data_IF_181188031107
#
_entry.id   IF_181188031107
#
_cell.length_a   1.000
_cell.length_b   1.000
_cell.length_c   1.000
_cell.angle_alpha   90.00
_cell.angle_beta   90.00
_cell.angle_gamma   90.00
#
_symmetry.space_group_name_H-M   'P 1'
#
loop_
_entity.id
_entity.type
_entity.pdbx_description
1 polymer ?
#
# COMPACT_ATOMS: atom_id res chain seq x y z
N UNK A 1 -0.38 -10.12 9.92
CA UNK A 1 0.49 -9.64 9.76
C UNK A 1 1.33 -10.34 8.39
N UNK A 2 2.41 -9.16 7.34
CA UNK A 2 2.76 -9.81 6.20
C UNK A 2 3.87 -8.59 6.10
N UNK A 3 4.88 -9.16 5.75
CA UNK A 3 5.88 -7.82 4.78
C UNK A 3 5.89 -8.47 3.22
N UNK A 4 6.02 -7.27 2.19
CA UNK A 4 5.92 -7.50 0.61
C UNK A 4 6.92 -6.43 -0.13
N UNK A 5 7.66 -6.89 -0.99
CA UNK A 5 8.18 -5.76 -1.70
C UNK A 5 7.40 -5.80 -2.74
N UNK A 6 7.75 -4.82 -3.06
CA UNK A 6 6.89 -3.99 -4.84
C UNK A 6 7.38 -2.71 -5.19
N UNK A 7 7.77 -3.02 -6.63
CA UNK A 7 7.70 -1.77 -6.88
C UNK A 7 7.22 -1.17 -7.71
N UNK A 8 6.52 0.08 -7.87
CA UNK A 8 5.66 1.30 -8.56
C UNK A 8 6.07 2.35 -9.54
N UNK A 9 5.69 2.39 -10.30
CA UNK A 9 5.89 3.47 -11.53
C UNK A 9 4.95 4.71 -11.63
N UNK A 10 5.99 5.86 -11.25
CA UNK A 10 5.02 6.91 -11.39
C UNK A 10 5.78 8.06 -12.32
N UNK A 11 5.26 7.42 -14.11
CA UNK A 11 5.67 8.07 -14.77
C UNK A 11 7.27 8.11 -15.51
N UNK A 12 8.19 6.98 -15.46
CA UNK A 12 9.20 6.81 -15.73
C UNK A 12 9.98 6.43 -14.85
N UNK A 13 9.79 6.31 -13.29
CA UNK A 13 10.78 6.41 -12.44
C UNK A 13 9.95 4.86 -11.90
N UNK A 14 10.88 3.73 -11.51
CA UNK A 14 10.70 2.49 -10.86
C UNK A 14 11.23 2.88 -9.60
N UNK A 15 10.33 2.82 -9.16
CA UNK A 15 10.57 2.61 -7.28
C UNK A 15 10.64 1.06 -6.70
N UNK A 16 11.22 1.31 -5.91
CA UNK A 16 11.42 -0.24 -5.04
C UNK A 16 10.96 -0.03 -3.86
N UNK A 17 9.64 -0.83 -2.89
CA UNK A 17 9.03 -0.43 -1.66
C UNK A 17 8.97 -1.47 -0.95
N UNK A 18 9.20 -2.00 0.28
CA UNK A 18 8.87 -2.71 1.30
C UNK A 18 7.79 -1.99 2.18
N UNK A 19 6.45 -2.72 2.03
CA UNK A 19 5.28 -2.81 2.98
C UNK A 19 5.04 -3.41 3.59
N UNK A 20 4.98 -3.19 5.12
CA UNK A 20 4.32 -3.73 6.18
C UNK A 20 2.77 -3.54 6.55
N UNK A 21 1.96 -5.09 7.20
CA UNK A 21 0.89 -4.45 7.06
C UNK A 21 0.36 -5.55 7.75
N UNK A 22 -0.82 -5.06 8.80
CA UNK A 22 -1.48 -5.76 10.33
C UNK A 22 -3.01 -5.83 9.76
N UNK A 23 -3.85 -6.64 9.24
CA UNK A 23 -5.15 -7.02 8.94
C UNK A 23 -5.82 -6.15 10.48
N UNK A 24 -5.39 -7.18 11.53
CA UNK A 24 -5.76 -7.53 12.70
C UNK A 24 -6.26 -6.34 13.40
N UNK A 25 -5.10 -5.30 13.39
CA UNK A 25 -5.29 -4.16 13.90
C UNK A 25 -5.37 -2.87 13.34
N UNK A 26 -5.63 -2.58 11.82
CA UNK A 26 -5.91 -1.93 10.89
C UNK A 26 -4.34 -0.93 10.25
N UNK A 27 -3.28 -1.99 10.70
CA UNK A 27 -1.67 -0.77 10.84
C UNK A 27 -1.00 -1.11 9.29
N UNK A 28 -0.27 -0.48 8.77
CA UNK A 28 0.09 -0.75 7.40
C UNK A 28 1.78 0.54 7.87
N UNK A 29 2.61 0.26 6.86
CA UNK A 29 3.79 0.81 6.82
C UNK A 29 4.39 0.96 5.83
N UNK A 30 4.99 1.84 4.81
CA UNK A 30 5.69 1.62 4.12
C UNK A 30 6.88 1.92 3.80
N UNK A 31 8.25 1.74 2.92
CA UNK A 31 9.38 2.09 3.25
C UNK A 31 9.68 2.48 1.81
N UNK A 32 9.87 3.37 1.21
CA UNK A 32 10.01 3.41 -0.86
C UNK A 32 11.90 3.74 -0.59
N UNK A 33 12.76 2.87 -1.57
CA UNK A 33 14.09 2.84 -1.79
C UNK A 33 14.34 3.94 -2.83
N UNK A 34 15.00 4.96 -3.07
CA UNK A 34 14.96 5.45 -4.28
C UNK A 34 15.77 4.92 -5.35
N UNK A 35 16.22 5.32 -6.48
CA UNK A 35 17.18 4.40 -6.91
C UNK A 35 18.79 4.71 -6.54
N UNK A 36 18.63 5.98 -6.30
CA UNK A 36 19.70 6.99 -5.30
C UNK A 36 19.44 6.29 -4.16
N UNK A 37 20.85 6.04 -3.46
CA UNK A 37 20.43 5.50 -1.82
C UNK A 37 21.16 6.54 -0.75
N UNK A 38 20.64 7.78 -1.19
CA UNK A 38 20.82 8.79 0.06
C UNK A 38 19.00 9.48 0.28
N UNK A 39 17.84 8.65 -0.31
CA UNK A 39 17.15 9.49 0.07
C UNK A 39 15.87 8.13 0.25
N UNK A 40 15.63 8.39 1.25
CA UNK A 40 14.12 6.89 1.79
C UNK A 40 13.29 7.67 2.06
N UNK A 41 12.05 7.78 1.38
CA UNK A 41 10.54 7.67 2.12
C UNK A 41 10.32 6.68 3.15
N UNK A 42 9.51 7.19 4.10
CA UNK A 42 8.76 6.57 4.90
C UNK A 42 7.25 7.09 5.22
N UNK A 43 6.38 6.16 4.89
CA UNK A 43 4.86 6.06 5.59
C UNK A 43 4.46 5.19 6.81
N UNK A 44 3.77 5.90 7.44
CA UNK A 44 3.24 5.11 8.53
C UNK A 44 1.91 5.33 8.15
N UNK A 45 1.01 4.18 7.87
CA UNK A 45 -0.72 4.25 7.88
C UNK A 45 -1.31 3.51 8.96
N UNK A 46 -1.78 4.16 10.09
CA UNK A 46 -2.24 4.05 11.05
C UNK A 46 -3.71 3.89 10.75
N UNK A 47 -4.53 3.08 10.64
CA UNK A 47 -6.06 2.72 10.43
C UNK A 47 -6.62 2.13 11.11
N UNK A 48 -6.75 1.81 12.19
CA UNK A 48 -7.13 1.36 13.52
C UNK A 48 -9.16 2.25 13.60
N UNK A 49 -9.75 1.55 14.44
CA UNK A 49 -11.11 1.94 14.67
C UNK A 49 -11.42 3.78 15.07
N UNK A 50 -10.32 4.12 15.30
CA UNK A 50 -10.30 5.62 16.09
C UNK A 50 -9.23 6.65 15.16
N UNK A 51 -8.69 6.43 14.65
CA UNK A 51 -7.58 6.49 14.04
C UNK A 51 -7.46 6.66 12.32
N UNK A 52 -8.11 7.33 11.49
CA UNK A 52 -7.81 7.53 9.81
C UNK A 52 -6.61 8.01 9.66
N UNK A 53 -5.19 8.23 9.76
CA UNK A 53 -4.08 8.74 9.60
C UNK A 53 -3.31 8.49 8.98
N UNK A 54 -2.65 8.52 8.20
CA UNK A 54 -1.22 8.58 7.09
C UNK A 54 0.17 9.54 8.02
N UNK A 55 1.19 9.11 7.92
CA UNK A 55 2.30 10.15 8.46
C UNK A 55 3.26 9.79 7.61
N UNK A 56 3.37 10.70 6.35
CA UNK A 56 4.31 10.50 5.62
C UNK A 56 5.70 11.30 5.65
N UNK A 57 6.85 10.73 5.53
CA UNK A 57 8.21 11.55 5.98
C UNK A 57 8.66 11.55 4.67
N UNK A 58 9.70 12.30 3.92
CA UNK A 58 10.19 12.48 2.68
C UNK A 58 11.57 11.84 2.53
N UNK A 59 12.37 12.23 3.80
CA UNK A 59 13.74 11.65 4.52
C UNK A 59 13.72 11.60 5.82
N UNK A 60 14.57 11.12 6.12
CA UNK A 60 14.39 10.10 7.34
C UNK A 60 15.30 11.34 8.51
N UNK A 61 16.14 11.69 7.97
CA UNK A 61 17.01 12.80 8.58
C UNK A 61 16.23 14.39 8.39
N UNK A 62 15.18 14.82 7.67
CA UNK A 62 14.70 16.08 7.64
C UNK A 62 13.98 16.41 8.88
N UNK A 63 13.91 14.92 9.67
CA UNK A 63 12.69 15.04 10.96
C UNK A 63 11.43 15.54 10.62
N UNK A 64 10.97 16.65 9.38
CA UNK A 64 9.50 16.66 8.80
C UNK A 64 8.70 15.81 8.80
N UNK A 65 7.59 16.06 9.14
CA UNK A 65 6.49 14.79 8.92
C UNK A 65 5.25 15.30 8.36
N UNK A 66 4.54 15.58 7.50
CA UNK A 66 3.36 15.72 6.61
C UNK A 66 2.28 14.52 7.17
N UNK A 67 1.42 14.91 8.17
CA UNK A 67 0.04 14.27 8.41
C UNK A 67 -1.35 14.60 7.58
N UNK A 68 -1.80 13.28 7.11
CA UNK A 68 -2.94 13.45 6.31
C UNK A 68 -4.40 12.59 6.79
N UNK A 69 -5.26 12.10 6.31
CA UNK A 69 -6.26 11.28 6.57
C UNK A 69 -6.19 10.42 5.48
N UNK A 70 -6.46 9.27 6.19
CA UNK A 70 -6.98 8.26 5.66
C UNK A 70 -8.01 7.94 4.63
N UNK A 71 -8.25 7.99 3.81
CA UNK A 71 -9.39 8.19 3.00
C UNK A 71 -9.59 6.48 2.03
N UNK A 72 -10.43 5.87 2.48
CA UNK A 72 -10.43 4.53 1.63
C UNK A 72 -10.65 4.75 0.42
N UNK A 73 -9.46 3.47 -0.38
CA UNK A 73 -9.33 2.39 0.15
C UNK A 73 -7.97 2.22 0.32
N UNK A 74 -7.33 2.85 1.05
CA UNK A 74 -5.66 2.72 1.18
C UNK A 74 -5.55 1.62 2.27
N UNK A 75 -6.15 0.06 1.95
CA UNK A 75 -5.56 -0.92 2.39
C UNK A 75 -5.18 -1.59 1.08
N UNK A 76 -3.82 -2.15 1.17
CA UNK A 76 -3.63 -2.56 -0.42
C UNK A 76 -3.60 -4.05 -0.47
N UNK A 77 -3.80 -4.93 0.62
CA UNK A 77 -3.58 -6.04 0.62
C UNK A 77 -5.02 -6.96 1.31
N UNK A 78 -5.99 -6.33 0.87
CA UNK A 78 -7.56 -6.97 1.03
C UNK A 78 -8.36 -6.28 -0.47
N UNK A 79 -8.91 -7.04 -1.02
CA UNK A 79 -9.50 -6.89 -1.86
C UNK A 79 -10.81 -6.18 -0.80
N UNK A 80 -11.38 -5.41 -1.15
CA UNK A 80 -12.72 -4.95 -0.50
C UNK A 80 -13.83 -5.94 -0.89
N UNK A 81 -14.85 -6.05 -0.15
CA UNK A 81 -15.75 -6.94 0.16
C UNK A 81 -16.79 -6.56 -1.10
N UNK A 82 -16.97 -5.27 -0.82
CA UNK A 82 -17.90 -5.01 -2.20
C UNK A 82 -17.14 -4.85 -3.96
N UNK A 83 -15.85 -5.05 -4.13
CA UNK A 83 -15.45 -5.34 -5.23
C UNK A 83 -15.99 -6.04 -6.42
N UNK A 84 -16.01 -5.36 -7.54
CA UNK A 84 -16.91 -6.21 -8.75
C UNK A 84 -15.76 -7.17 -9.60
N UNK A 85 -15.75 -8.18 -9.77
CA UNK A 85 -15.24 -9.43 -10.17
C UNK A 85 -15.30 -8.87 -11.29
N UNK A 86 -13.91 -9.11 -12.07
CA UNK A 86 -13.52 -8.68 -13.44
C UNK A 86 -13.28 -10.36 -14.33
N UNK A 87 -13.03 -11.16 -13.44
CA UNK A 87 -13.12 -12.44 -14.13
C UNK A 87 -11.58 -12.97 -14.02
N UNK A 88 -10.79 -14.17 -14.64
CA UNK A 88 -10.16 -14.64 -14.40
C UNK A 88 -8.73 -14.11 -15.71
N UNK A 89 -7.72 -13.86 -15.41
CA UNK A 89 -6.72 -13.23 -16.35
C UNK A 89 -4.74 -14.09 -15.84
N UNK A 90 -4.58 -13.68 -16.51
CA UNK A 90 -2.77 -14.27 -16.85
C UNK A 90 -1.92 -13.31 -16.71
N UNK A 91 -0.95 -12.84 -15.15
CA UNK A 91 0.09 -11.66 -14.98
C UNK A 91 1.28 -12.76 -14.90
N UNK A 92 2.40 -12.39 -15.55
CA UNK A 92 3.44 -12.95 -15.42
C UNK A 92 3.54 -13.98 -15.87
N UNK A 93 2.72 -15.01 -16.39
CA UNK A 93 2.62 -16.55 -16.29
C UNK A 93 1.82 -17.12 -15.00
N UNK A 94 0.92 -16.52 -14.24
CA UNK A 94 0.23 -16.92 -13.29
C UNK A 94 -1.04 -16.55 -13.47
N UNK A 95 -1.77 -17.84 -12.65
CA UNK A 95 -3.07 -17.14 -13.12
C UNK A 95 -3.84 -16.66 -12.02
N UNK A 96 -4.47 -15.17 -11.88
CA UNK A 96 -5.06 -14.57 -10.83
C UNK A 96 -6.45 -13.98 -11.45
N UNK A 97 -7.19 -13.64 -10.28
CA UNK A 97 -8.03 -13.31 -10.35
C UNK A 97 -8.11 -11.86 -10.48
N UNK A 98 -8.89 -11.17 -10.88
CA UNK A 98 -9.07 -9.45 -11.01
C UNK A 98 -10.13 -8.90 -10.85
N UNK A 99 -9.79 -8.41 -9.66
CA UNK A 99 -11.18 -7.36 -9.07
C UNK A 99 -11.21 -5.64 -9.38
N UNK A 100 -12.44 -5.11 -9.38
CA UNK A 100 -12.20 -3.96 -9.54
C UNK A 100 -13.11 -3.30 -8.33
N UNK A 101 -12.00 -2.19 -7.38
CA UNK A 101 -13.30 -1.53 -6.42
C UNK A 101 -13.23 -0.29 -7.12
N UNK A 102 -14.54 0.45 -6.52
CA UNK A 102 -14.60 1.60 -6.76
C UNK A 102 -14.82 2.57 -5.79
N UNK A 103 -14.70 3.88 -5.32
CA UNK A 103 -14.65 4.78 -4.62
C UNK A 103 -14.94 6.35 -4.67
N UNK A 104 -16.28 6.11 -4.35
CA UNK A 104 -16.74 7.45 -5.02
C UNK A 104 -17.36 7.98 -3.90
N UNK A 105 -17.03 9.26 -3.48
CA UNK A 105 -17.03 10.37 -2.06
C UNK A 105 -16.78 11.88 -2.61
N UNK A 106 -17.47 12.39 -2.35
CA UNK A 106 -17.03 14.02 -2.79
C UNK A 106 -16.52 14.43 -4.33
N UNK A 107 -15.46 15.00 -4.28
CA UNK A 107 -14.91 14.90 -5.59
C UNK A 107 -14.34 13.87 -5.90
N UNK A 108 -13.61 12.75 -4.76
CA UNK A 108 -12.60 11.49 -5.44
C UNK A 108 -13.86 10.33 -6.09
N UNK A 109 -13.26 10.43 -7.26
CA UNK A 109 -13.61 8.90 -7.71
C UNK A 109 -12.07 8.04 -8.15
N UNK A 110 -11.82 7.24 -7.07
CA UNK A 110 -10.98 6.22 -7.18
C UNK A 110 -11.16 4.84 -7.77
N UNK A 111 -10.26 4.25 -8.73
CA UNK A 111 -11.00 2.72 -9.29
C UNK A 111 -9.18 2.53 -8.75
N UNK A 112 -9.66 0.66 -8.14
CA UNK A 112 -8.35 0.07 -7.73
C UNK A 112 -8.75 -1.46 -8.62
N UNK A 113 -7.78 -1.36 -9.59
CA UNK A 113 -7.96 -2.50 -9.57
C UNK A 113 -7.15 -3.70 -9.12
N UNK A 114 -7.07 -5.23 -8.30
CA UNK A 114 -6.64 -6.14 -8.15
C UNK A 114 -5.97 -7.30 -9.08
N UNK A 115 -5.20 -7.67 -8.99
CA UNK A 115 -4.78 -9.24 -9.33
C UNK A 115 -4.28 -9.73 -8.31
N UNK A 116 -5.02 -11.01 -8.02
CA UNK A 116 -4.89 -11.83 -6.92
C UNK A 116 -4.71 -13.42 -7.11
N UNK A 117 -3.47 -14.02 -6.82
CA UNK A 117 -3.93 -15.25 -6.55
C UNK A 117 -3.46 -16.14 -6.11
N UNK A 118 -4.25 -17.25 -5.97
CA UNK A 118 -4.68 -18.25 -5.39
C UNK A 118 -3.24 -19.47 -4.57
N UNK A 119 -2.97 -19.64 -3.70
CA UNK A 119 -1.47 -20.35 -3.65
C UNK A 119 -2.42 -21.41 -2.46
N UNK A 120 -3.67 -21.61 -2.38
CA UNK A 120 -4.09 -22.64 -1.81
C UNK A 120 -4.39 -22.53 -0.01
N UNK A 121 -2.75 -21.22 0.30
CA UNK A 121 -3.37 -21.41 1.82
C UNK A 121 -3.89 -19.66 1.84
N UNK A 122 -3.10 -18.70 0.84
CA UNK A 122 -3.65 -17.60 0.91
C UNK A 122 -3.89 -16.70 -0.72
N UNK A 123 -4.78 -15.74 -0.31
CA UNK A 123 -4.71 -14.85 -1.08
C UNK A 123 -3.27 -13.59 -1.41
N UNK A 124 -2.58 -13.88 -2.45
CA UNK A 124 -1.12 -13.06 -2.95
C UNK A 124 -1.63 -12.39 -3.90
N UNK A 125 -1.43 -11.03 -3.30
CA UNK A 125 -1.62 -9.73 -4.75
C UNK A 125 -0.40 -9.53 -5.25
N UNK A 126 -0.60 -9.62 -6.86
CA UNK A 126 0.61 -9.71 -7.70
C UNK A 126 0.67 -8.66 -7.95
N UNK A 127 -0.75 -7.48 -8.73
CA UNK A 127 -0.57 -6.32 -9.06
C UNK A 127 -1.77 -5.36 -8.59
N UNK A 128 -1.39 -4.71 -8.27
CA UNK A 128 -2.69 -3.51 -8.17
C UNK A 128 -2.43 -2.31 -9.21
N UNK A 129 -3.58 -1.48 -9.79
CA UNK A 129 -3.60 -0.72 -10.16
C UNK A 129 -4.41 0.33 -9.94
N UNK A 130 -4.17 1.65 -9.06
CA UNK A 130 -4.59 2.97 -9.17
C UNK A 130 -4.84 3.79 -10.66
N UNK A 131 -6.31 4.19 -10.24
CA UNK A 131 -7.11 4.85 -11.27
C UNK A 131 -8.02 5.76 -10.96
N UNK A 132 -8.76 6.55 -12.20
CA UNK A 132 -9.58 7.60 -11.48
C UNK A 132 -9.51 8.90 -11.85
N UNK A 133 -9.43 9.63 -11.10
CA UNK A 133 -9.20 11.16 -11.08
C UNK A 133 -7.66 11.25 -10.77
N UNK A 134 -7.54 10.11 -10.01
CA UNK A 134 -5.73 10.37 -9.74
C UNK A 134 -4.91 10.02 -10.72
N UNK A 135 -3.92 10.36 -10.93
CA UNK A 135 -2.90 9.96 -11.67
C UNK A 135 -2.66 8.02 -11.33
N UNK A 136 -2.08 7.57 -12.59
CA UNK A 136 -2.33 5.88 -12.79
C UNK A 136 -1.10 5.45 -11.95
N UNK A 137 -1.29 4.78 -11.13
CA UNK A 137 0.10 4.24 -9.84
C UNK A 137 -0.41 2.66 -10.27
N UNK A 138 0.95 1.90 -11.16
CA UNK A 138 0.80 1.00 -10.87
C UNK A 138 1.71 -0.08 -9.80
N UNK A 139 1.24 -1.01 -9.03
CA UNK A 139 2.36 -1.47 -7.80
C UNK A 139 2.42 -2.85 -8.18
N UNK A 140 3.34 -3.53 -8.33
CA UNK A 140 3.88 -4.99 -8.70
C UNK A 140 4.38 -5.65 -7.39
N UNK A 141 4.22 -6.36 -6.88
CA UNK A 141 4.42 -7.36 -5.47
C UNK A 141 5.48 -8.09 -6.19
N UNK A 142 6.27 -8.14 -5.73
CA UNK A 142 7.71 -9.37 -6.06
C UNK A 142 7.81 -10.25 -4.69
N UNK A 143 7.13 -10.22 -3.69
CA UNK A 143 7.68 -11.01 -2.73
C UNK A 143 6.92 -11.09 -1.62
N UNK A 144 6.60 -11.98 -0.99
CA UNK A 144 5.28 -12.22 0.20
C UNK A 144 6.21 -12.90 1.17
N UNK A 145 6.40 -12.35 2.44
CA UNK A 145 6.45 -13.09 3.73
C UNK A 145 5.44 -12.92 4.70
N UNK A 146 4.36 -14.04 4.95
CA UNK A 146 3.61 -13.99 5.93
C UNK A 146 4.04 -14.38 7.55
N UNK A 147 3.76 -13.77 8.52
CA UNK A 147 3.66 -13.81 9.67
C UNK A 147 4.32 -12.29 10.64
N UNK A 148 4.54 -12.53 11.97
CA UNK A 148 4.27 -11.60 13.00
C UNK A 148 5.54 -10.49 12.50
N UNK A 149 4.88 -9.17 12.72
CA UNK A 149 6.06 -8.04 12.55
C UNK A 149 5.78 -7.52 14.37
N UNK A 150 7.20 -7.34 14.05
CA UNK A 150 7.55 -6.42 15.60
C UNK A 150 6.58 -5.65 15.77
N UNK A 151 5.96 -4.94 17.33
CA UNK A 151 5.16 -4.19 17.28
C UNK A 151 5.60 -2.67 16.65
N UNK A 152 7.00 -2.72 16.90
CA UNK A 152 8.45 -1.44 16.73
C UNK A 152 7.63 -0.83 15.10
N UNK A 153 7.50 -1.89 14.38
CA UNK A 153 7.22 -1.43 12.65
C UNK A 153 5.88 -0.72 12.56
N UNK A 154 5.16 -0.65 13.22
CA UNK A 154 3.87 0.42 12.86
C UNK A 154 4.60 1.85 13.31
N UNK A 155 5.15 1.47 14.97
CA UNK A 155 5.34 2.70 15.64
C UNK A 155 5.78 4.34 14.87
N UNK A 156 5.12 5.48 14.88
CA UNK A 156 5.64 7.05 14.23
C UNK A 156 6.76 7.25 15.24
N UNK A 157 8.02 7.28 14.35
CA UNK A 157 9.14 7.57 15.20
C UNK A 157 8.84 8.58 15.78
N UNK A 158 9.24 8.87 17.22
CA UNK A 158 8.96 10.34 17.91
C UNK A 158 9.98 11.79 17.48
N UNK A 159 10.84 11.30 16.39
CA UNK A 159 11.73 12.10 16.74
C UNK A 159 11.31 12.79 14.95
N UNK A 160 10.52 12.53 14.69
CA UNK A 160 9.78 13.24 13.35
C UNK A 160 8.79 14.27 14.12
N UNK A 161 8.97 15.29 13.53
CA UNK A 161 7.96 16.71 14.03
C UNK A 161 6.70 16.17 13.25
N UNK A 162 5.53 15.55 13.48
CA UNK A 162 4.33 15.51 13.09
C UNK A 162 3.28 16.42 13.21
N UNK A 163 3.85 17.47 13.88
CA UNK A 163 2.88 19.02 14.77
C UNK A 163 2.54 19.86 14.19
N UNK A 164 2.89 20.00 12.80
CA UNK A 164 2.81 20.46 12.29
C UNK A 164 1.18 20.91 11.20
#
# INVERSE_FOLDING_TARGET
>A
MAKMNCSYDDTQEQYYSQWWWDMNIGQGRSREDYHLPTEHKYQVDLANYDTLKAYFVTKEYDYSCTVDYLVPPMRPFAVPEDSVYGGQVVFNGVECDRWTYTYDYETHHWITDYWVTNTGNYYYPMKMQYSGNQRPITVIFTSFVPGPQEESTFEVNPNWNCNA
#
